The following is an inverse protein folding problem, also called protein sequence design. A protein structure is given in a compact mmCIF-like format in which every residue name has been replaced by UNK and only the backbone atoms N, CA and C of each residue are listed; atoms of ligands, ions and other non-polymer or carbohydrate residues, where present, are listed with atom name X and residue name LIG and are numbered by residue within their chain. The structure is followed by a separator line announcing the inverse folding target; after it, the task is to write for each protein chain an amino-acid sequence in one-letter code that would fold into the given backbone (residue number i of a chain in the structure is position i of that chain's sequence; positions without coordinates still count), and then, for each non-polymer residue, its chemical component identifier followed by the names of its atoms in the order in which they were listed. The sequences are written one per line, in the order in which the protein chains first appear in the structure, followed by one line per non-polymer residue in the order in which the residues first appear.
data_IF_872287106835
#
_entry.id   IF_872287106835
#
_cell.length_a   1.000
_cell.length_b   1.000
_cell.length_c   1.000
_cell.angle_alpha   90.00
_cell.angle_beta   90.00
_cell.angle_gamma   90.00
#
_symmetry.space_group_name_H-M   'P 1'
#
loop_
_entity.id
_entity.type
_entity.pdbx_description
1 polymer ?
#
# COMPACT_ATOMS: atom_id res chain seq x y z
N UNK A 1 -9.80 -13.23 16.38
CA UNK A 1 -9.20 -13.48 15.08
C UNK A 1 -7.93 -14.36 15.75
N UNK A 2 -7.52 -14.98 14.13
CA UNK A 2 -6.33 -16.43 14.01
C UNK A 2 -4.69 -15.35 13.56
N UNK A 3 -3.99 -15.76 14.11
CA UNK A 3 -2.63 -15.12 13.33
C UNK A 3 -1.57 -16.46 13.34
N UNK A 4 -1.54 -16.71 11.68
CA UNK A 4 -0.62 -18.20 11.53
C UNK A 4 0.60 -17.18 11.01
N UNK A 5 1.70 -17.35 11.41
CA UNK A 5 3.36 -16.56 11.04
C UNK A 5 4.01 -17.75 11.19
N UNK A 6 4.82 -17.68 9.99
CA UNK A 6 5.92 -18.46 10.19
C UNK A 6 7.36 -17.92 9.59
N UNK A 7 8.33 -17.82 10.32
CA UNK A 7 9.56 -17.63 10.11
C UNK A 7 10.72 -18.57 9.75
N UNK A 8 11.41 -18.18 8.76
CA UNK A 8 13.09 -18.77 8.73
C UNK A 8 13.81 -18.02 8.91
N UNK A 9 14.96 -18.43 9.20
CA UNK A 9 16.51 -17.51 9.44
C UNK A 9 17.53 -18.36 9.37
N UNK A 10 18.69 -18.28 8.66
CA UNK A 10 19.68 -19.01 8.04
C UNK A 10 20.53 -17.94 8.01
N UNK A 11 21.49 -17.56 8.57
CA UNK A 11 23.01 -16.58 8.41
C UNK A 11 22.73 -15.44 7.53
N UNK A 12 22.55 -15.60 6.33
CA UNK A 12 22.17 -14.02 5.58
C UNK A 12 20.55 -13.89 4.79
N UNK A 13 19.83 -15.29 5.05
CA UNK A 13 18.88 -15.58 4.39
C UNK A 13 17.54 -15.58 5.82
N UNK A 14 16.56 -14.65 5.32
CA UNK A 14 15.06 -14.84 6.68
C UNK A 14 14.07 -14.80 5.63
N UNK A 15 13.10 -15.27 6.22
CA UNK A 15 11.69 -14.80 5.97
C UNK A 15 10.69 -14.87 7.07
N UNK A 16 9.55 -14.29 6.27
CA UNK A 16 8.48 -13.86 7.52
C UNK A 16 7.16 -14.33 6.53
N UNK A 17 5.79 -14.68 7.18
CA UNK A 17 4.97 -14.66 6.27
C UNK A 17 3.52 -15.19 7.22
N UNK A 18 2.40 -14.43 6.88
CA UNK A 18 1.18 -14.62 7.57
C UNK A 18 0.48 -15.49 6.22
N UNK A 19 -0.20 -16.51 6.87
CA UNK A 19 -0.95 -17.53 6.17
C UNK A 19 -2.49 -17.24 6.90
N UNK A 20 -3.34 -17.40 6.48
CA UNK A 20 -5.12 -17.70 7.16
C UNK A 20 -5.20 -16.97 8.09
N UNK A 21 -4.36 -15.80 8.03
CA UNK A 21 -4.64 -14.30 8.98
C UNK A 21 -5.93 -13.79 8.81
N UNK A 22 -6.82 -13.92 9.81
CA UNK A 22 -8.04 -12.88 9.99
C UNK A 22 -8.18 -12.43 11.54
N UNK A 23 -8.03 -11.20 11.71
CA UNK A 23 -7.94 -10.25 12.89
C UNK A 23 -8.90 -9.30 12.67
N UNK A 24 -10.02 -9.32 13.72
CA UNK A 24 -11.03 -8.48 14.04
C UNK A 24 -10.88 -8.00 15.34
N UNK A 25 -11.21 -6.53 15.41
CA UNK A 25 -11.15 -6.19 16.68
C UNK A 25 -11.38 -5.13 16.50
N UNK A 26 -10.91 -3.94 18.11
CA UNK A 26 -10.88 -2.32 17.32
C UNK A 26 -10.05 -2.01 18.18
N UNK A 27 -9.61 -0.92 17.98
CA UNK A 27 -8.39 0.18 18.34
C UNK A 27 -9.13 1.68 18.60
N UNK A 28 -9.24 2.26 19.82
CA UNK A 28 -10.18 3.27 20.26
C UNK A 28 -11.40 3.41 19.57
N UNK A 29 -12.01 2.22 19.97
CA UNK A 29 -13.59 2.00 19.50
C UNK A 29 -13.76 2.51 18.06
N UNK A 30 -12.69 2.47 17.29
CA UNK A 30 -12.80 2.33 15.53
C UNK A 30 -12.43 0.66 15.31
N UNK A 31 -13.64 -0.29 14.66
CA UNK A 31 -13.49 -1.04 14.20
C UNK A 31 -11.79 -1.83 12.98
N UNK A 32 -10.98 -2.44 13.63
CA UNK A 32 -10.42 -2.97 12.39
C UNK A 32 -10.54 -4.13 12.20
N UNK A 33 -10.05 -4.35 10.86
CA UNK A 33 -10.20 -6.12 10.43
C UNK A 33 -8.51 -6.18 8.91
N UNK A 34 -8.03 -6.76 9.65
CA UNK A 34 -6.89 -7.35 9.05
C UNK A 34 -6.95 -8.70 8.30
N UNK A 35 -6.86 -9.17 6.98
CA UNK A 35 -6.61 -10.38 6.63
C UNK A 35 -5.86 -10.69 6.05
N UNK A 36 -4.73 -11.23 5.73
CA UNK A 36 -3.09 -11.85 5.38
C UNK A 36 -2.95 -13.06 5.09
N UNK A 37 -2.18 -13.34 4.02
CA UNK A 37 -1.76 -14.85 3.32
C UNK A 37 -0.52 -14.16 2.16
N UNK A 38 -0.02 -13.60 3.04
CA UNK A 38 1.37 -12.54 2.82
C UNK A 38 2.77 -13.02 3.22
N UNK A 39 3.98 -12.91 2.25
CA UNK A 39 5.28 -12.62 3.05
C UNK A 39 6.33 -12.47 2.52
N UNK A 40 7.21 -12.09 3.09
CA UNK A 40 8.48 -11.25 3.05
C UNK A 40 9.79 -11.69 3.30
N UNK A 41 10.88 -11.73 1.78
CA UNK A 41 11.93 -12.28 2.49
C UNK A 41 13.49 -11.03 2.53
N UNK A 42 14.66 -11.42 2.96
CA UNK A 42 16.03 -10.54 2.96
C UNK A 42 15.78 -9.83 1.72
N UNK A 43 15.23 -10.16 0.75
CA UNK A 43 15.55 -9.05 -0.53
C UNK A 43 14.38 -8.18 -0.67
N UNK A 44 13.31 -8.09 0.17
CA UNK A 44 12.11 -7.56 0.34
C UNK A 44 11.20 -7.83 -1.12
N UNK A 45 11.47 -8.82 -1.48
CA UNK A 45 10.43 -9.95 -2.11
C UNK A 45 8.83 -10.38 -1.73
N UNK A 46 8.14 -10.15 -1.78
CA UNK A 46 6.99 -10.34 -1.47
C UNK A 46 6.46 -11.51 -1.57
N UNK A 47 6.16 -12.71 -1.28
CA UNK A 47 5.49 -13.75 -1.38
C UNK A 47 4.14 -13.67 -1.81
N UNK A 48 3.77 -14.82 -2.81
CA UNK A 48 2.47 -14.53 -3.82
C UNK A 48 1.02 -14.41 -2.72
N UNK A 49 0.59 -13.47 -2.69
CA UNK A 49 -0.63 -13.42 -1.38
C UNK A 49 -1.09 -12.11 -1.76
N UNK A 50 -2.46 -12.12 -0.62
CA UNK A 50 -2.99 -10.83 -0.29
C UNK A 50 -2.57 -9.95 1.08
N UNK A 51 -3.04 -9.10 1.25
CA UNK A 51 -3.19 -8.16 2.28
C UNK A 51 -3.93 -7.27 2.01
N UNK A 52 -5.49 -7.62 3.23
CA UNK A 52 -6.31 -6.40 3.47
C UNK A 52 -5.79 -6.03 4.70
N UNK A 53 -6.35 -4.35 4.57
CA UNK A 53 -6.70 -4.14 6.01
C UNK A 53 -7.44 -2.96 5.54
N UNK A 54 -8.45 -3.13 6.85
CA UNK A 54 -9.65 -1.64 6.97
C UNK A 54 -9.82 -1.46 8.66
N UNK A 55 -9.29 -0.14 8.17
CA UNK A 55 -9.24 0.51 9.78
C UNK A 55 -9.73 2.14 9.48
N UNK A 56 -9.81 3.20 10.50
CA UNK A 56 -9.99 4.50 10.33
C UNK A 56 -10.60 5.19 8.95
N UNK A 57 -11.65 4.81 8.63
CA UNK A 57 -12.18 5.40 7.20
C UNK A 57 -11.56 4.73 6.06
N UNK A 58 -10.59 3.92 6.17
CA UNK A 58 -9.64 3.51 5.22
C UNK A 58 -9.61 2.24 4.65
N UNK A 59 -9.25 1.90 3.36
CA UNK A 59 -9.05 0.12 3.65
C UNK A 59 -7.58 0.05 2.33
N UNK A 60 -6.67 -0.42 2.64
CA UNK A 60 -5.72 -0.99 2.17
C UNK A 60 -5.70 -2.77 1.27
N UNK A 61 -6.13 -2.69 0.23
CA UNK A 61 -5.49 -3.90 -0.35
C UNK A 61 -4.49 -4.10 -0.76
N UNK A 62 -4.02 -5.31 -1.14
CA UNK A 62 -2.82 -5.55 -2.07
C UNK A 62 -2.63 -7.12 -2.17
N UNK A 63 -1.63 -7.52 -3.28
CA UNK A 63 -1.76 -8.56 -4.54
C UNK A 63 -0.45 -8.58 -4.70
N UNK A 64 0.57 -9.79 -4.74
CA UNK A 64 1.57 -9.76 -5.10
C UNK A 64 1.23 -11.25 -5.91
N UNK A 65 1.83 -11.29 -6.88
CA UNK A 65 1.42 -12.85 -7.51
C UNK A 65 3.12 -13.37 -7.96
N UNK A 66 2.52 -14.85 -8.32
CA UNK A 66 4.05 -15.69 -8.44
C UNK A 66 4.72 -15.20 -9.63
N UNK A 67 5.69 -14.64 -9.44
CA UNK A 67 6.84 -14.14 -10.87
C UNK A 67 7.64 -14.17 -10.36
N UNK A 68 9.11 -14.24 -11.64
CA UNK A 68 10.23 -13.93 -11.01
C UNK A 68 10.44 -12.80 -11.03
N UNK A 69 9.68 -11.66 -11.78
CA UNK A 69 9.34 -10.26 -11.61
C UNK A 69 8.38 -9.70 -10.19
N UNK A 70 8.75 -8.36 -9.84
CA UNK A 70 7.64 -7.63 -9.53
C UNK A 70 6.49 -7.76 -10.36
N UNK A 71 4.99 -8.41 -9.64
CA UNK A 71 3.69 -8.24 -9.82
C UNK A 71 3.36 -7.40 -8.61
N UNK A 72 3.06 -6.59 -8.30
CA UNK A 72 2.60 -5.96 -6.93
C UNK A 72 1.39 -4.86 -7.04
N UNK A 73 0.14 -5.26 -7.08
CA UNK A 73 -0.62 -4.24 -7.19
C UNK A 73 -1.63 -3.93 -5.72
N UNK A 74 -1.73 -2.63 -5.33
CA UNK A 74 -2.30 -1.78 -4.21
C UNK A 74 -3.73 -1.21 -4.81
N UNK A 75 -4.41 -0.60 -3.69
CA UNK A 75 -5.64 -0.06 -3.91
C UNK A 75 -5.67 0.54 -2.33
N UNK A 76 -5.43 1.96 -1.87
CA UNK A 76 -5.62 2.45 -0.72
C UNK A 76 -6.74 3.38 -1.33
N UNK A 77 -7.64 3.25 -0.04
CA UNK A 77 -9.07 4.30 -0.09
C UNK A 77 -8.79 4.64 1.67
N UNK A 78 -8.98 6.44 1.21
CA UNK A 78 -9.11 6.60 2.37
C UNK A 78 -10.19 7.85 2.22
N UNK A 79 -11.62 7.91 2.81
CA UNK A 79 -12.31 8.36 3.03
C UNK A 79 -12.49 9.43 3.92
N UNK A 80 -12.07 9.98 4.85
CA UNK A 80 -11.75 11.04 5.46
C UNK A 80 -10.07 11.12 5.88
N UNK A 81 -9.37 11.96 5.26
CA UNK A 81 -8.05 11.83 5.22
C UNK A 81 -7.78 12.86 6.93
N UNK A 82 -8.46 13.06 7.50
CA UNK A 82 -8.61 14.41 8.93
C UNK A 82 -8.66 13.13 9.80
N UNK A 83 -8.86 11.76 9.77
CA UNK A 83 -8.76 11.23 11.11
C UNK A 83 -6.92 10.51 10.91
N UNK A 84 -6.31 10.69 9.75
CA UNK A 84 -4.68 10.94 9.32
C UNK A 84 -4.30 11.38 9.46
N UNK A 85 -4.42 12.97 9.64
CA UNK A 85 -3.96 14.41 9.47
C UNK A 85 -5.03 15.44 9.68
N UNK A 86 -4.95 16.14 11.06
CA UNK A 86 -6.36 17.10 11.15
C UNK A 86 -6.03 18.21 10.30
N UNK A 87 -4.92 18.41 9.59
CA UNK A 87 -4.83 19.56 8.98
C UNK A 87 -5.34 19.49 7.48
N UNK A 88 -5.38 18.39 7.32
CA UNK A 88 -6.01 18.25 5.75
C UNK A 88 -7.01 17.45 5.44
N UNK A 89 -8.24 18.42 5.42
CA UNK A 89 -9.37 17.16 5.19
C UNK A 89 -10.15 17.42 3.87
N UNK A 90 -10.82 16.05 3.40
CA UNK A 90 -11.18 15.43 1.69
C UNK A 90 -10.66 14.18 1.90
N UNK A 91 -10.94 12.93 0.31
CA UNK A 91 -10.76 12.01 0.57
C UNK A 91 -9.94 11.38 -0.85
N UNK A 92 -9.37 10.08 -0.67
CA UNK A 92 -8.43 9.83 -1.39
C UNK A 92 -8.90 8.36 -2.04
N UNK A 93 -8.79 8.10 -3.42
CA UNK A 93 -8.08 6.76 -3.59
C UNK A 93 -6.53 6.60 -4.48
N UNK A 94 -5.94 5.74 -3.88
CA UNK A 94 -4.80 5.78 -4.85
C UNK A 94 -4.45 4.33 -5.23
N UNK A 95 -4.31 4.09 -6.58
CA UNK A 95 -4.05 2.18 -7.49
C UNK A 95 -2.79 2.67 -7.40
N UNK A 96 -1.71 1.43 -6.76
CA UNK A 96 -0.53 1.40 -7.52
C UNK A 96 0.13 0.32 -7.52
N UNK A 97 1.07 0.19 -8.19
CA UNK A 97 1.59 -1.55 -8.52
C UNK A 97 2.93 -0.92 -8.05
N UNK A 98 4.01 -2.32 -8.29
CA UNK A 98 5.26 -2.23 -8.25
C UNK A 98 5.61 -3.64 -10.01
N UNK A 99 6.01 -3.08 -10.42
CA UNK A 99 6.15 -4.16 -11.89
C UNK A 99 7.90 -4.00 -11.89
N UNK A 100 8.16 -5.02 -12.69
CA UNK A 100 9.31 -4.95 -13.38
C UNK A 100 10.36 -6.09 -12.89
N UNK A 101 11.64 -5.93 -13.50
CA UNK A 101 12.77 -7.02 -12.85
C UNK A 101 13.01 -6.54 -11.48
N UNK A 102 13.64 -7.61 -10.43
CA UNK A 102 13.91 -7.77 -8.83
C UNK A 102 14.85 -6.98 -8.58
N UNK A 103 15.72 -6.55 -9.36
CA UNK A 103 16.75 -5.37 -9.27
C UNK A 103 16.53 -4.21 -10.58
N UNK A 104 15.75 -4.42 -10.59
CA UNK A 104 15.37 -3.14 -11.90
C UNK A 104 13.66 -2.73 -11.84
N UNK A 105 12.64 -2.69 -10.51
CA UNK A 105 11.79 -2.34 -10.30
C UNK A 105 11.00 -0.91 -10.76
N UNK A 106 9.92 -0.90 -11.28
CA UNK A 106 8.91 0.30 -11.55
C UNK A 106 8.16 0.06 -10.45
N UNK A 107 7.93 1.55 -9.83
CA UNK A 107 6.68 1.84 -9.15
C UNK A 107 5.73 2.46 -9.56
N UNK A 108 4.78 2.45 -9.91
CA UNK A 108 3.51 3.38 -10.47
C UNK A 108 2.44 3.71 -9.71
N UNK A 109 1.86 4.84 -9.51
CA UNK A 109 0.81 5.89 -8.70
C UNK A 109 0.04 6.53 -9.12
N UNK A 110 -1.55 6.18 -9.05
CA UNK A 110 -2.52 6.64 -9.74
C UNK A 110 -3.76 7.29 -8.56
N UNK A 111 -3.58 8.42 -8.01
CA UNK A 111 -4.30 9.39 -6.83
C UNK A 111 -5.40 9.75 -7.40
N UNK A 112 -6.49 9.79 -6.81
CA UNK A 112 -7.62 11.22 -7.27
C UNK A 112 -7.87 11.26 -5.55
N UNK A 113 -7.45 12.46 -5.34
CA UNK A 113 -8.08 13.32 -4.13
C UNK A 113 -9.71 14.19 -4.64
N UNK A 114 -10.26 14.12 -3.40
CA UNK A 114 -11.39 14.90 -3.61
C UNK A 114 -11.59 15.68 -2.88
N UNK A 115 -12.49 17.20 -2.91
CA UNK A 115 -12.62 17.79 -1.52
C UNK A 115 -11.52 18.49 -0.81
N UNK A 116 -10.72 18.31 -1.22
CA UNK A 116 -8.98 18.75 -0.57
C UNK A 116 -9.11 20.02 -0.10
N UNK A 117 -9.17 20.39 1.11
CA UNK A 117 -8.56 21.38 1.65
C UNK A 117 -7.33 21.51 2.53
N UNK A 118 -6.47 22.06 2.23
CA UNK A 118 -5.42 21.98 3.51
C UNK A 118 -4.68 23.61 2.98
N UNK A 119 -4.80 24.30 4.56
CA UNK A 119 -4.05 25.58 4.58
C UNK A 119 -4.63 26.51 3.56
N UNK A 120 -3.94 27.02 2.56
CA UNK A 120 -5.07 27.97 1.00
C UNK A 120 -5.25 27.24 0.11
N UNK A 121 -4.74 25.74 0.23
CA UNK A 121 -4.67 25.21 -0.77
C UNK A 121 -6.04 24.01 -1.45
N UNK A 122 -6.87 24.52 -2.26
CA UNK A 122 -8.12 24.11 -2.08
C UNK A 122 -8.54 23.32 -4.05
N UNK A 123 -8.97 22.24 -4.13
CA UNK A 123 -9.58 21.56 -5.05
C UNK A 123 -10.71 20.62 -4.55
N UNK A 124 -11.72 20.78 -5.87
CA UNK A 124 -13.21 19.73 -6.15
C UNK A 124 -12.11 18.60 -6.01
N UNK A 125 -11.66 18.15 -7.21
CA UNK A 125 -10.41 17.29 -7.52
C UNK A 125 -8.97 17.39 -8.19
N UNK A 126 -8.55 16.50 -7.55
CA UNK A 126 -6.81 16.74 -7.87
C UNK A 126 -6.17 15.20 -8.49
N UNK A 127 -6.13 15.49 -9.55
CA UNK A 127 -5.72 13.85 -9.97
C UNK A 127 -4.03 13.96 -9.68
N UNK A 128 -3.21 13.24 -9.00
CA UNK A 128 -1.71 12.32 -9.25
C UNK A 128 -1.43 11.41 -9.91
N UNK A 129 -0.57 11.41 -11.35
CA UNK A 129 0.36 10.06 -11.53
C UNK A 129 1.67 10.60 -11.28
N UNK A 130 2.38 9.07 -10.70
CA UNK A 130 3.75 8.63 -10.44
C UNK A 130 4.52 7.57 -10.99
N UNK A 131 5.63 7.71 -11.48
CA UNK A 131 6.30 6.64 -12.25
C UNK A 131 7.52 6.87 -11.51
N UNK A 132 8.05 6.07 -10.58
CA UNK A 132 9.61 6.14 -10.13
C UNK A 132 10.02 4.62 -10.20
N UNK A 133 11.61 4.94 -10.68
CA UNK A 133 12.26 3.70 -10.91
C UNK A 133 13.83 4.07 -10.17
N UNK A 134 13.87 3.23 -9.18
CA UNK A 134 14.51 3.33 -7.77
C UNK A 134 16.36 3.23 -8.60
N UNK A 135 16.40 2.55 -9.35
CA UNK A 135 17.52 1.35 -9.72
C UNK A 135 17.89 2.42 -11.29
N UNK A 136 17.13 3.28 -11.41
CA UNK A 136 17.22 4.39 -13.45
C UNK A 136 17.90 5.40 -12.46
N UNK A 137 18.51 5.83 -11.80
CA UNK A 137 19.25 7.10 -11.64
C UNK A 137 18.06 7.83 -10.40
N UNK A 138 17.16 6.65 -9.95
CA UNK A 138 16.36 7.73 -9.30
C UNK A 138 15.29 8.51 -10.46
N UNK A 139 15.12 7.74 -11.41
CA UNK A 139 14.13 8.63 -12.17
C UNK A 139 12.68 8.55 -11.89
N UNK A 140 12.18 9.60 -11.60
CA UNK A 140 10.94 10.68 -11.27
C UNK A 140 9.99 10.83 -12.40
N UNK A 141 8.81 10.67 -12.70
CA UNK A 141 8.01 11.49 -13.41
C UNK A 141 6.74 11.63 -12.39
N UNK A 142 6.41 13.24 -12.40
CA UNK A 142 4.66 13.45 -11.58
C UNK A 142 4.28 14.21 -12.53
N UNK A 143 2.79 13.89 -12.77
CA UNK A 143 1.83 14.77 -13.09
C UNK A 143 0.82 15.04 -11.95
N UNK A 144 0.64 16.09 -11.97
CA UNK A 144 -0.47 16.46 -11.25
C UNK A 144 -1.81 18.00 -12.16
N UNK A 145 -2.65 17.24 -11.88
CA UNK A 145 -4.44 17.23 -12.74
C UNK A 145 -5.36 18.18 -12.05
N UNK A 146 -5.65 19.59 -12.19
CA UNK A 146 -6.91 20.13 -11.12
C UNK A 146 -8.00 20.19 -12.20
#
# INVERSE_FOLDING_TARGET
GTINSHGAWSEKSWSVSLSDTDISGNINALDLTIKADIGLNQFGNLQPGKLFIDFNNSALTLQASDSAFWDIKGKLTVDNIEQWHQEITGRFTTIFSVTGEQDNPTVNLQSLLTQLNWQQWYSDSLAIEARYQPMNDHDIQLSVNN
#
